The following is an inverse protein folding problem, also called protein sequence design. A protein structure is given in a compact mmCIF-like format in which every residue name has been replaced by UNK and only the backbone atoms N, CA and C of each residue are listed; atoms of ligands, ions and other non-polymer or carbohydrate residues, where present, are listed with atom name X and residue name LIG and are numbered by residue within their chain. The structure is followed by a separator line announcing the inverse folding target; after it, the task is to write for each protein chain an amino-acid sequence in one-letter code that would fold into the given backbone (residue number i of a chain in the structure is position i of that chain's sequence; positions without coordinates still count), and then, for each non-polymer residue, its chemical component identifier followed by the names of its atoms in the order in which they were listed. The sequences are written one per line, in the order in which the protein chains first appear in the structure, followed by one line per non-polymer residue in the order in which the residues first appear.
data_IF_162207298693
#
_entry.id   IF_162207298693
#
_cell.length_a   1.000
_cell.length_b   1.000
_cell.length_c   1.000
_cell.angle_alpha   90.00
_cell.angle_beta   90.00
_cell.angle_gamma   90.00
#
_symmetry.space_group_name_H-M   'P 1'
#
loop_
_entity.id
_entity.type
_entity.pdbx_description
1 polymer ?
#
# COMPACT_ATOMS: atom_id res chain seq x y z
N UNK A 1 26.59 0.93 6.56
CA UNK A 1 26.67 2.05 5.52
C UNK A 1 25.56 1.22 4.33
N UNK A 2 24.75 2.75 3.86
CA UNK A 2 23.46 2.47 2.81
C UNK A 2 22.48 1.93 3.78
N UNK A 3 21.90 2.63 4.41
CA UNK A 3 20.25 2.38 4.73
C UNK A 3 19.61 3.08 3.03
N UNK A 4 19.67 2.41 2.20
CA UNK A 4 18.80 2.27 0.92
C UNK A 4 17.30 1.59 1.86
N UNK A 5 16.46 2.37 1.68
CA UNK A 5 14.84 2.09 2.22
C UNK A 5 14.45 1.05 1.28
N UNK A 6 14.45 -0.41 2.40
CA UNK A 6 15.07 -1.33 1.61
C UNK A 6 13.48 -1.72 0.93
N UNK A 7 13.10 -2.84 -0.97
CA UNK A 7 12.16 -2.18 -1.41
C UNK A 7 10.96 -2.73 -0.69
N UNK A 8 10.90 -4.00 0.02
CA UNK A 8 10.00 -4.35 0.96
C UNK A 8 9.62 -3.69 2.57
N UNK A 9 10.50 -2.05 2.97
CA UNK A 9 10.20 -1.48 3.44
C UNK A 9 8.88 -0.39 2.87
N UNK A 10 9.04 -0.08 1.54
CA UNK A 10 8.29 0.40 0.83
C UNK A 10 7.03 -0.40 0.25
N UNK A 11 7.04 -1.26 0.10
CA UNK A 11 6.08 -2.52 0.00
C UNK A 11 5.16 -2.08 1.55
N UNK A 12 5.95 -2.33 2.55
CA UNK A 12 5.26 -2.80 4.27
C UNK A 12 4.58 -1.09 3.99
N UNK A 13 5.09 -0.03 3.62
CA UNK A 13 3.87 0.89 3.27
C UNK A 13 2.78 1.42 3.19
N UNK A 14 3.46 1.09 1.76
CA UNK A 14 2.06 1.24 0.53
C UNK A 14 1.15 -0.32 1.17
N UNK A 15 1.27 -1.27 2.04
CA UNK A 15 0.65 -2.09 2.42
C UNK A 15 -0.62 -1.31 3.67
N UNK A 16 0.07 -0.62 4.64
CA UNK A 16 -0.38 -0.11 5.55
C UNK A 16 -1.42 0.99 5.38
N UNK A 17 -0.72 1.95 4.05
CA UNK A 17 -2.09 2.50 3.57
C UNK A 17 -2.97 1.59 3.21
N UNK A 18 -3.23 0.68 2.39
CA UNK A 18 -3.98 0.10 1.97
C UNK A 18 -4.89 -0.49 3.45
N UNK A 19 -3.92 -0.74 4.13
CA UNK A 19 -5.46 -0.99 5.14
C UNK A 19 -6.02 -0.61 5.75
N UNK A 20 -5.37 1.03 6.05
CA UNK A 20 -5.93 1.63 6.69
C UNK A 20 -7.08 2.34 6.19
N UNK A 21 -7.03 2.55 4.47
CA UNK A 21 -8.42 2.73 3.78
C UNK A 21 -9.22 2.04 3.27
N UNK A 22 -9.30 0.74 3.36
CA UNK A 22 -9.86 -0.48 3.69
C UNK A 22 -10.34 -0.70 5.12
N UNK A 23 -9.76 -0.15 5.89
CA UNK A 23 -10.58 -0.05 7.29
C UNK A 23 -11.60 0.51 7.23
N UNK A 24 -11.51 2.01 6.09
CA UNK A 24 -12.57 2.88 6.81
C UNK A 24 -13.30 2.41 5.27
N UNK A 25 -14.98 2.19 5.81
CA UNK A 25 -15.83 0.97 4.97
C UNK A 25 -15.80 2.17 3.57
N UNK A 26 -15.50 2.90 3.34
CA UNK A 26 -15.60 4.45 2.03
C UNK A 26 -14.25 4.59 1.25
N UNK A 27 -13.69 3.61 0.77
CA UNK A 27 -12.58 3.61 0.03
C UNK A 27 -12.85 4.92 -1.23
N UNK A 28 -12.79 5.95 -0.84
CA UNK A 28 -12.86 7.33 -1.71
C UNK A 28 -12.29 7.06 -2.85
N UNK A 29 -12.53 7.50 -4.20
CA UNK A 29 -11.62 7.80 -5.50
C UNK A 29 -9.70 8.71 -5.12
N UNK A 30 -10.27 9.47 -4.07
CA UNK A 30 -9.14 9.89 -3.50
C UNK A 30 -8.28 9.71 -2.81
N UNK A 31 -8.46 8.33 -1.79
CA UNK A 31 -7.78 7.48 -1.58
C UNK A 31 -7.28 6.44 -2.48
N UNK A 32 -7.65 5.59 -3.74
CA UNK A 32 -6.63 5.27 -4.61
C UNK A 32 -6.07 5.94 -5.05
N UNK A 33 -6.22 7.18 -5.83
CA UNK A 33 -5.22 8.43 -6.08
C UNK A 33 -3.82 8.56 -5.28
N UNK A 34 -4.39 8.84 -4.04
CA UNK A 34 -3.23 9.03 -2.93
C UNK A 34 -2.55 8.05 -2.86
N UNK A 35 -3.09 6.65 -2.88
CA UNK A 35 -1.66 5.42 -2.37
C UNK A 35 -1.03 5.60 -3.68
N UNK A 36 -1.88 5.37 -4.68
CA UNK A 36 -0.71 5.51 -5.85
C UNK A 36 0.21 6.49 -6.06
N UNK A 37 -0.42 7.56 -5.90
CA UNK A 37 0.67 8.81 -6.12
C UNK A 37 1.96 8.92 -4.77
N UNK A 38 1.79 8.03 -3.45
CA UNK A 38 2.71 7.30 -2.78
C UNK A 38 3.67 6.42 -3.15
N UNK A 39 2.58 5.18 -4.02
CA UNK A 39 3.40 4.34 -4.31
C UNK A 39 4.36 4.57 -5.96
N UNK A 40 4.54 5.52 -6.08
CA UNK A 40 5.02 6.04 -7.19
C UNK A 40 6.36 6.85 -6.71
N UNK A 41 5.52 8.09 -5.90
CA UNK A 41 7.05 8.28 -4.99
C UNK A 41 7.75 7.21 -4.64
N UNK A 42 7.77 6.01 -4.02
CA UNK A 42 8.15 5.28 -3.62
C UNK A 42 9.30 4.72 -4.53
N UNK A 43 8.58 4.95 -5.84
CA UNK A 43 9.44 4.22 -6.55
C UNK A 43 8.86 2.49 -6.84
N UNK A 44 7.79 2.10 -6.07
CA UNK A 44 7.03 0.43 -5.87
C UNK A 44 7.04 -0.07 -7.28
N UNK A 45 7.63 -1.18 -7.52
CA UNK A 45 7.02 -2.07 -9.12
C UNK A 45 5.25 -1.80 -8.90
N UNK A 46 4.60 -1.48 -10.16
CA UNK A 46 3.46 -2.20 -10.18
C UNK A 46 2.55 -3.39 -9.95
N UNK A 47 3.80 -4.23 -9.30
CA UNK A 47 3.20 -5.54 -9.33
C UNK A 47 3.25 -5.70 -8.01
N UNK A 48 3.90 -5.34 -6.76
CA UNK A 48 4.45 -5.38 -5.56
C UNK A 48 3.12 -4.09 -4.92
N UNK A 49 2.13 -3.18 -5.90
CA UNK A 49 1.45 -2.14 -5.77
C UNK A 49 -0.07 -2.98 -5.33
N UNK A 50 -0.44 -4.25 -6.64
CA UNK A 50 -1.57 -5.24 -6.50
C UNK A 50 -1.28 -6.05 -5.44
N UNK A 51 -0.18 -6.51 -5.13
CA UNK A 51 0.42 -7.15 -4.00
C UNK A 51 0.20 -6.85 -2.89
N UNK A 52 0.08 -5.66 -2.58
CA UNK A 52 -0.09 -5.36 -1.03
C UNK A 52 -1.75 -4.45 -1.13
N UNK A 53 -2.12 -4.33 -2.41
CA UNK A 53 -3.43 -3.97 -1.75
C UNK A 53 -4.34 -5.51 -1.48
N UNK A 54 -3.81 -6.74 -2.32
CA UNK A 54 -4.73 -7.72 -2.16
C UNK A 54 -4.10 -8.42 -0.75
N UNK A 55 -3.17 -8.10 -0.39
CA UNK A 55 -2.64 -8.30 0.90
C UNK A 55 -3.84 -7.73 2.19
N UNK A 56 -3.45 -6.63 2.06
CA UNK A 56 -4.52 -5.41 3.03
C UNK A 56 -5.29 -6.25 2.85
N UNK A 57 -6.18 -6.10 1.96
CA UNK A 57 -7.59 -6.52 1.65
C UNK A 57 -7.81 -7.92 2.54
N UNK A 58 -7.10 -8.80 2.56
CA UNK A 58 -7.08 -10.70 3.11
C UNK A 58 -6.78 -10.39 4.54
N UNK A 59 -6.12 -9.12 4.91
CA UNK A 59 -5.83 -9.20 6.05
C UNK A 59 -6.88 -8.53 6.97
N UNK A 60 -7.62 -8.08 6.21
CA UNK A 60 -8.81 -7.20 6.81
C UNK A 60 -10.37 -8.15 6.83
N UNK A 61 -10.38 -8.88 6.03
CA UNK A 61 -11.51 -9.92 5.87
C UNK A 61 -10.94 -11.00 6.76
N UNK A 62 -9.94 -11.34 7.60
CA UNK A 62 -9.51 -12.27 8.31
C UNK A 62 -9.40 -11.86 10.09
N UNK A 63 -10.24 -10.83 10.35
CA UNK A 63 -9.71 -9.49 11.34
C UNK A 63 -11.39 -9.98 11.88
#
# INVERSE_FOLDING_TARGET
MNRAFDLAERIRLVECLWQVALADSHLSRYEDHLIRKISDLLYVPHRDFIAAKLKARETIQAS
#
